data_IF_853601378375
#
_entry.id   IF_853601378375
#
_cell.length_a   1.000
_cell.length_b   1.000
_cell.length_c   1.000
_cell.angle_alpha   90.00
_cell.angle_beta   90.00
_cell.angle_gamma   90.00
#
_symmetry.space_group_name_H-M   'P 1'
#
loop_
_entity.id
_entity.type
_entity.pdbx_description
1 polymer ?
#
# COMPACT_ATOMS: atom_id res chain seq x y z
N UNK A 1 6.67 25.71 -3.96
CA UNK A 1 6.17 24.41 -4.72
C UNK A 1 4.62 24.43 -4.38
N UNK A 2 3.70 24.94 -5.43
CA UNK A 2 2.14 24.71 -5.47
C UNK A 2 2.00 23.11 -5.58
N UNK A 3 0.98 22.97 -4.14
CA UNK A 3 0.78 21.93 -4.03
C UNK A 3 -0.41 21.81 -5.38
N UNK A 4 -0.01 20.39 -5.90
CA UNK A 4 -0.79 19.68 -7.56
C UNK A 4 -2.41 19.46 -6.93
N UNK A 5 -3.54 20.20 -7.50
CA UNK A 5 -4.71 20.44 -6.84
C UNK A 5 -5.25 18.73 -7.09
N UNK A 6 -6.26 18.20 -6.46
CA UNK A 6 -6.36 17.03 -6.40
C UNK A 6 -7.44 17.10 -8.19
N UNK A 7 -7.83 17.88 -8.61
CA UNK A 7 -8.98 18.05 -10.11
C UNK A 7 -7.88 17.84 -11.18
N UNK A 8 -6.60 18.51 -11.31
CA UNK A 8 -5.38 18.36 -11.82
C UNK A 8 -4.78 17.07 -12.27
N UNK A 9 -4.51 16.01 -11.16
CA UNK A 9 -4.14 14.75 -10.79
C UNK A 9 -5.04 14.16 -11.35
N UNK A 10 -6.07 14.28 -11.19
CA UNK A 10 -7.41 13.34 -11.71
C UNK A 10 -7.44 13.73 -13.51
N UNK A 11 -7.29 14.79 -14.17
CA UNK A 11 -7.27 15.08 -15.35
C UNK A 11 -6.10 14.25 -15.92
N UNK A 12 -4.62 14.57 -15.18
CA UNK A 12 -3.95 14.04 -15.71
C UNK A 12 -3.42 12.25 -16.08
N UNK A 13 -4.51 11.77 -14.63
CA UNK A 13 -4.88 10.45 -15.08
C UNK A 13 -5.37 9.29 -16.10
N UNK A 14 -6.75 10.53 -16.42
CA UNK A 14 -7.95 9.99 -17.33
C UNK A 14 -7.09 10.29 -18.88
N UNK A 15 -6.64 11.16 -19.23
CA UNK A 15 -5.55 11.58 -20.45
C UNK A 15 -5.08 10.43 -20.65
N UNK A 16 -3.54 9.65 -19.32
CA UNK A 16 -3.14 8.64 -19.68
C UNK A 16 -3.52 7.39 -19.97
N UNK A 17 -4.83 7.14 -19.40
CA UNK A 17 -5.78 6.15 -19.73
C UNK A 17 -6.62 5.96 -20.92
N UNK A 18 -6.20 7.59 -21.83
CA UNK A 18 -6.78 7.87 -22.69
C UNK A 18 -5.47 7.06 -24.02
N UNK A 19 -4.21 7.18 -23.53
CA UNK A 19 -2.97 6.65 -24.02
C UNK A 19 -1.88 7.99 -24.73
N UNK A 20 -2.54 9.21 -24.01
CA UNK A 20 -1.78 10.60 -23.88
C UNK A 20 -0.18 10.17 -22.85
N UNK A 21 1.12 10.30 -23.39
CA UNK A 21 1.90 9.95 -23.18
C UNK A 21 2.29 11.20 -22.59
N UNK A 22 2.34 12.56 -23.04
CA UNK A 22 2.42 13.67 -22.81
C UNK A 22 1.69 13.96 -20.80
N UNK A 23 0.46 13.36 -20.68
CA UNK A 23 0.19 13.34 -19.25
C UNK A 23 0.60 12.58 -18.18
N UNK A 24 1.13 11.57 -18.77
CA UNK A 24 1.76 10.17 -17.99
C UNK A 24 3.42 10.87 -17.61
N UNK A 25 4.37 11.59 -18.36
CA UNK A 25 4.85 12.47 -17.90
C UNK A 25 4.90 13.37 -17.14
N UNK A 26 4.17 14.16 -17.08
CA UNK A 26 3.50 15.30 -15.75
C UNK A 26 3.43 14.56 -14.64
N UNK A 27 2.53 13.06 -14.90
CA UNK A 27 2.12 12.34 -13.53
C UNK A 27 3.12 12.21 -12.77
N UNK A 28 4.03 11.50 -13.22
CA UNK A 28 5.05 10.94 -12.70
C UNK A 28 6.30 11.64 -11.50
N UNK A 29 6.40 12.63 -11.46
CA UNK A 29 6.59 13.11 -10.19
C UNK A 29 5.77 13.23 -8.68
N UNK A 30 4.69 13.67 -9.50
CA UNK A 30 3.54 13.86 -8.65
C UNK A 30 3.47 12.60 -8.15
N UNK A 31 3.08 11.80 -8.68
CA UNK A 31 2.74 9.92 -8.38
C UNK A 31 4.05 9.27 -7.48
N UNK A 32 5.12 10.00 -7.69
CA UNK A 32 6.57 8.97 -7.27
C UNK A 32 6.50 10.00 -5.97
N UNK A 33 6.12 11.36 -6.11
CA UNK A 33 6.47 11.78 -4.09
C UNK A 33 5.49 11.28 -3.73
N UNK A 34 4.27 11.17 -3.60
CA UNK A 34 3.12 9.96 -2.50
C UNK A 34 3.46 9.26 -2.75
N UNK A 35 4.20 8.62 -3.20
CA UNK A 35 4.47 7.10 -3.22
C UNK A 35 5.57 7.05 -2.30
N UNK A 36 6.28 7.71 -2.61
CA UNK A 36 7.35 8.15 -1.49
C UNK A 36 7.14 8.13 -0.15
N UNK A 37 5.97 9.58 -0.01
CA UNK A 37 5.78 9.93 1.48
C UNK A 37 4.98 8.01 1.96
N UNK A 38 3.99 7.69 1.51
CA UNK A 38 3.82 5.90 1.68
C UNK A 38 4.39 5.57 1.92
N UNK A 39 5.74 5.17 1.45
CA UNK A 39 6.73 4.14 1.75
C UNK A 39 7.53 5.03 2.89
N UNK A 40 7.78 5.91 2.76
CA UNK A 40 8.34 6.36 4.34
C UNK A 40 7.64 6.55 5.54
N UNK A 41 6.42 6.02 5.57
CA UNK A 41 5.50 5.93 6.68
C UNK A 41 5.86 3.88 6.94
N UNK A 42 5.67 3.56 5.93
CA UNK A 42 6.26 2.04 6.28
C UNK A 42 7.93 1.59 6.87
N UNK A 43 8.36 2.63 6.58
CA UNK A 43 10.11 2.35 6.42
C UNK A 43 10.02 3.89 7.45
N UNK A 44 9.75 3.86 8.09
CA UNK A 44 9.90 5.37 9.11
C UNK A 44 10.14 5.00 10.58
N UNK A 45 9.80 4.08 10.80
CA UNK A 45 10.25 3.25 11.91
C UNK A 45 12.31 2.82 12.27
N UNK A 46 12.61 3.11 11.40
CA UNK A 46 13.88 2.19 11.21
C UNK A 46 14.67 3.54 11.13
N UNK A 47 16.04 2.84 11.63
CA UNK A 47 17.19 3.48 11.85
C UNK A 47 17.67 4.76 10.52
N UNK A 48 17.98 5.62 11.36
CA UNK A 48 18.86 6.86 9.81
C UNK A 48 19.69 6.30 9.20
N UNK A 49 19.60 6.02 7.95
CA UNK A 49 20.38 5.18 6.51
C UNK A 49 19.60 4.33 5.47
N UNK A 50 18.26 4.35 5.55
CA UNK A 50 17.18 3.55 5.25
C UNK A 50 16.23 4.14 3.86
N UNK A 51 16.84 5.70 3.25
CA UNK A 51 16.78 5.94 2.25
C UNK A 51 16.54 5.21 0.91
N UNK A 52 17.32 4.17 0.70
CA UNK A 52 17.24 3.40 -0.37
C UNK A 52 16.59 2.47 -0.43
N UNK A 53 15.76 2.03 0.74
CA UNK A 53 14.89 0.86 0.95
C UNK A 53 13.52 1.75 0.50
N UNK A 54 13.29 3.23 0.86
CA UNK A 54 12.25 3.28 0.27
C UNK A 54 11.98 3.77 -1.15
N UNK A 55 13.54 4.23 -1.48
CA UNK A 55 13.42 4.26 -2.97
C UNK A 55 13.00 3.03 -3.91
N UNK A 56 13.72 1.94 -3.64
CA UNK A 56 13.48 -0.04 -3.93
C UNK A 56 11.75 0.29 -3.90
N UNK A 57 10.94 0.41 -2.37
CA UNK A 57 9.58 0.19 -2.68
C UNK A 57 9.49 0.96 -3.77
N UNK A 58 9.30 2.27 -3.92
CA UNK A 58 8.71 3.31 -4.51
C UNK A 58 8.99 2.59 -6.00
N UNK A 59 10.25 2.48 -6.73
CA UNK A 59 10.25 1.92 -7.42
C UNK A 59 9.90 0.98 -8.10
N UNK A 60 9.67 -0.17 -7.16
CA UNK A 60 9.01 -1.67 -7.57
C UNK A 60 7.58 -1.19 -8.20
N UNK A 61 6.86 -0.09 -7.36
CA UNK A 61 5.62 -0.41 -6.95
C UNK A 61 5.05 0.98 -8.79
N UNK A 62 6.08 1.58 -8.59
CA UNK A 62 5.79 2.50 -9.56
C UNK A 62 6.23 1.63 -11.57
N UNK A 63 7.07 0.91 -11.28
CA UNK A 63 6.84 -0.25 -12.41
C UNK A 63 5.90 -1.39 -12.64
N UNK A 64 5.21 -1.76 -11.64
CA UNK A 64 4.13 -2.36 -11.77
C UNK A 64 2.97 -1.80 -11.57
N UNK A 65 3.03 -0.27 -11.35
CA UNK A 65 1.83 0.54 -12.23
C UNK A 65 2.00 0.51 -13.08
N UNK A 66 3.24 0.88 -13.54
CA UNK A 66 3.41 0.90 -15.65
C UNK A 66 2.61 -0.15 -16.34
N UNK A 67 3.33 -0.95 -15.54
CA UNK A 67 2.73 -2.63 -16.33
C UNK A 67 0.99 -2.64 -16.42
N UNK A 68 0.76 -1.77 -15.49
CA UNK A 68 -1.07 -2.02 -15.04
C UNK A 68 -1.30 -1.43 -16.26
N UNK A 69 -0.50 -1.07 -17.30
CA UNK A 69 -1.30 0.53 -18.24
C UNK A 69 -2.75 -0.47 -18.69
N UNK A 70 -3.19 -1.49 -18.22
CA UNK A 70 -4.70 -1.98 -19.06
C UNK A 70 -5.62 -1.40 -17.56
N UNK A 71 -4.85 -0.60 -16.31
CA UNK A 71 -6.64 0.35 -15.31
C UNK A 71 -6.99 1.44 -16.07
N UNK A 72 -8.25 1.32 -16.37
CA UNK A 72 -8.95 2.44 -16.30
C UNK A 72 -9.23 3.28 -15.53
N UNK A 73 -8.09 4.17 -14.74
CA UNK A 73 -8.14 5.21 -13.89
C UNK A 73 -9.11 5.66 -14.06
N UNK A 74 -9.50 5.73 -13.09
CA UNK A 74 -11.45 7.22 -12.71
C UNK A 74 -11.19 8.33 -12.24
N UNK A 75 -9.99 8.44 -10.87
CA UNK A 75 -9.76 9.68 -10.24
C UNK A 75 -8.53 9.03 -9.36
N UNK A 76 -8.36 10.05 -8.82
CA UNK A 76 -6.60 10.61 -7.70
C UNK A 76 -7.46 9.44 -6.71
N UNK A 77 -8.29 9.32 -6.50
CA UNK A 77 -8.75 8.44 -5.15
C UNK A 77 -8.48 6.55 -5.45
N UNK A 78 -9.14 6.63 -6.76
CA UNK A 78 -8.87 5.26 -7.54
C UNK A 78 -7.30 4.88 -7.68
N UNK A 79 -6.44 5.36 -8.32
CA UNK A 79 -5.60 5.74 -8.37
C UNK A 79 -4.52 5.49 -7.20
N UNK A 80 -4.79 6.13 -6.01
CA UNK A 80 -4.19 5.67 -4.50
C UNK A 80 -4.87 4.59 -3.79
N UNK A 81 -6.20 4.11 -4.33
CA UNK A 81 -6.67 2.79 -3.91
C UNK A 81 -5.52 1.66 -4.05
N UNK A 82 -5.40 1.86 -5.45
CA UNK A 82 -4.74 0.69 -6.63
C UNK A 82 -3.43 0.31 -6.20
N UNK A 83 -2.82 1.65 -6.12
CA UNK A 83 -1.33 1.53 -5.21
C UNK A 83 -1.09 1.40 -3.83
N UNK A 84 -1.98 1.38 -2.97
CA UNK A 84 -2.20 0.95 -2.02
C UNK A 84 -1.95 -0.53 -1.64
N UNK A 85 -2.88 -1.15 -2.11
CA UNK A 85 -2.98 -2.79 -2.54
C UNK A 85 -1.98 -3.09 -3.30
N UNK A 86 -1.03 -2.74 -4.32
CA UNK A 86 0.23 -3.02 -4.84
C UNK A 86 1.16 -3.15 -3.84
N UNK A 87 1.34 -1.68 -3.26
CA UNK A 87 2.27 -1.78 -1.73
C UNK A 87 1.88 -2.80 -0.79
N UNK A 88 0.68 -2.66 -0.36
CA UNK A 88 0.66 -3.80 0.46
C UNK A 88 1.07 -5.40 -0.07
N UNK A 89 1.12 -6.12 -1.71
CA UNK A 89 1.67 -6.85 -2.04
C UNK A 89 2.68 -7.04 -1.90
N UNK A 90 3.67 -5.70 -2.88
CA UNK A 90 4.79 -5.92 -2.65
C UNK A 90 5.50 -6.13 -0.78
N UNK A 91 5.07 -5.49 -0.06
CA UNK A 91 5.68 -5.67 0.99
C UNK A 91 5.33 -6.94 2.14
N UNK A 92 4.65 -7.52 1.18
CA UNK A 92 3.66 -8.23 2.19
C UNK A 92 4.44 -9.84 1.41
N UNK A 93 4.37 -10.05 0.35
CA UNK A 93 5.59 -10.89 -0.94
C UNK A 93 7.11 -10.38 -0.37
N UNK A 94 7.40 -9.66 -0.05
CA UNK A 94 8.82 -9.35 0.62
C UNK A 94 8.91 -10.14 1.71
N UNK A 95 8.52 -9.88 2.58
CA UNK A 95 8.21 -10.53 3.95
C UNK A 95 8.20 -11.74 3.74
N UNK A 96 7.00 -12.79 2.93
CA UNK A 96 7.22 -13.92 2.72
C UNK A 96 8.60 -14.87 2.13
N UNK A 97 9.26 -14.01 1.54
CA UNK A 97 10.24 -14.29 0.95
C UNK A 97 11.38 -14.29 1.82
N UNK A 98 11.61 -13.84 2.45
CA UNK A 98 12.53 -13.78 3.51
C UNK A 98 12.43 -14.98 5.03
N UNK A 99 10.93 -15.19 4.82
CA UNK A 99 10.97 -16.05 5.84
C UNK A 99 10.73 -16.74 5.69
N UNK A 100 10.86 -17.45 4.00
CA UNK A 100 10.75 -18.90 3.43
C UNK A 100 12.45 -18.97 3.07
N UNK A 101 13.74 -18.22 2.72
CA UNK A 101 14.71 -18.17 2.55
C UNK A 101 15.67 -18.97 4.01
N UNK A 102 14.73 -18.40 5.64
CA UNK A 102 15.61 -18.86 6.60
C UNK A 102 15.61 -19.96 6.90
N UNK A 103 14.18 -20.97 6.32
CA UNK A 103 13.80 -21.75 6.51
C UNK A 103 14.33 -23.13 5.45
N UNK A 104 15.38 -22.48 5.13
CA UNK A 104 16.42 -23.83 3.48
C UNK A 104 15.26 -23.98 2.88
N UNK A 105 14.46 -23.22 2.05
CA UNK A 105 13.51 -23.48 1.17
C UNK A 105 14.84 -22.81 0.08
N UNK A 106 14.37 -23.38 -1.48
CA UNK A 106 15.15 -23.25 -2.79
C UNK A 106 14.56 -22.00 -2.85
N UNK A 107 15.09 -20.69 -2.75
CA UNK A 107 14.05 -19.56 -3.22
C UNK A 107 13.94 -19.25 -4.99
N UNK A 108 12.57 -19.53 -5.35
CA UNK A 108 12.70 -18.81 -6.58
C UNK A 108 12.53 -17.24 -6.46
N UNK A 109 14.01 -16.92 -7.30
CA UNK A 109 14.52 -15.65 -6.73
C UNK A 109 13.16 -14.42 -7.49
N UNK A 110 12.49 -14.58 -6.50
CA UNK A 110 11.73 -12.43 -6.42
C UNK A 110 13.34 -11.92 -6.71
N UNK A 111 13.90 -11.37 -8.21
CA UNK A 111 14.66 -9.95 -8.33
C UNK A 111 13.55 -8.87 -7.42
N UNK A 112 14.00 -8.74 -6.23
CA UNK A 112 14.25 -7.64 -5.23
C UNK A 112 15.06 -6.96 -5.46
N UNK A 113 15.56 -5.71 -6.06
CA UNK A 113 17.07 -4.71 -5.53
C UNK A 113 17.14 -5.01 -4.38
N UNK A 114 18.21 -5.55 -4.08
CA UNK A 114 19.00 -5.90 -2.73
C UNK A 114 19.07 -4.36 -1.71
N UNK A 115 18.40 -3.50 -2.38
CA UNK A 115 18.20 -2.15 -1.13
C UNK A 115 16.52 -2.34 -0.51
N UNK A 116 16.23 -3.45 -0.89
CA UNK A 116 14.99 -3.39 0.11
C UNK A 116 15.19 -4.50 1.57
N UNK A 117 15.63 -4.05 2.64
CA UNK A 117 15.36 -4.60 4.17
C UNK A 117 14.11 -4.25 5.02
N UNK A 118 13.63 -5.32 4.97
CA UNK A 118 12.34 -4.99 6.39
C UNK A 118 13.11 -5.94 7.74
N UNK A 119 12.87 -5.43 8.82
CA UNK A 119 13.79 -6.49 9.85
C UNK A 119 12.75 -7.87 10.03
N UNK A 120 13.01 -8.34 10.86
CA UNK A 120 12.43 -9.99 11.38
C UNK A 120 10.55 -9.63 11.77
N UNK A 121 10.98 -9.02 12.81
CA UNK A 121 9.83 -8.71 13.64
C UNK A 121 8.64 -7.94 12.77
N UNK A 122 9.30 -6.68 11.63
CA UNK A 122 8.36 -5.84 11.20
C UNK A 122 7.56 -6.81 9.51
N UNK A 123 8.65 -8.04 9.48
CA UNK A 123 8.22 -8.40 8.22
C UNK A 123 7.36 -10.07 9.04
N UNK A 124 7.10 -10.05 9.88
CA UNK A 124 6.27 -11.03 10.75
C UNK A 124 5.00 -10.33 11.54
N UNK A 125 4.90 -9.31 11.49
CA UNK A 125 4.00 -8.38 11.60
C UNK A 125 3.00 -8.26 10.48
N UNK A 126 3.50 -7.96 9.44
CA UNK A 126 3.28 -7.55 8.14
C UNK A 126 2.67 -8.72 7.44
N UNK A 127 2.67 -10.21 7.63
CA UNK A 127 2.35 -11.05 7.08
C UNK A 127 1.15 -11.73 7.85
N UNK A 128 1.39 -11.62 9.14
CA UNK A 128 -0.02 -11.29 10.15
C UNK A 128 -1.47 -10.64 9.78
N UNK A 129 -0.71 -9.36 9.58
CA UNK A 129 -1.84 -8.34 9.33
C UNK A 129 -2.26 -8.29 8.11
N UNK A 130 -1.64 -8.92 6.83
CA UNK A 130 -2.21 -9.49 5.64
C UNK A 130 -3.24 -10.55 6.22
N UNK A 131 -3.05 -11.67 6.71
CA UNK A 131 -3.75 -12.69 6.70
C UNK A 131 -5.22 -12.23 7.69
N UNK A 132 -4.62 -11.56 8.92
CA UNK A 132 -6.04 -10.64 9.29
C UNK A 132 -6.52 -10.04 8.29
N UNK A 133 -6.00 -8.83 7.40
CA UNK A 133 -7.25 -8.17 6.66
C UNK A 133 -7.86 -9.04 5.75
N UNK A 134 -7.66 -10.50 5.32
CA UNK A 134 -7.85 -11.38 4.32
C UNK A 134 -9.32 -11.94 4.88
N UNK A 135 -9.04 -12.34 6.36
CA UNK A 135 -9.90 -12.66 7.49
C UNK A 135 -11.32 -11.65 7.73
N UNK A 136 -10.59 -10.28 7.87
CA UNK A 136 -11.42 -9.44 7.93
C UNK A 136 -12.29 -9.13 6.60
N UNK A 137 -11.88 -9.23 5.34
CA UNK A 137 -11.99 -8.93 4.03
C UNK A 137 -13.87 -9.87 4.02
N UNK A 138 -13.66 -11.46 4.24
CA UNK A 138 -14.64 -12.19 4.67
C UNK A 138 -16.08 -11.65 5.17
N UNK A 139 -15.25 -11.19 6.12
CA UNK A 139 -16.52 -10.81 6.75
C UNK A 139 -17.12 -9.73 6.90
N UNK A 140 -16.09 -8.53 6.93
CA UNK A 140 -16.72 -7.13 6.34
C UNK A 140 -15.79 -6.06 5.21
N UNK A 141 -15.88 -6.57 3.67
CA UNK A 141 -15.01 -6.02 3.17
C UNK A 141 -15.04 -4.52 3.29
N UNK A 142 -15.95 -3.72 3.46
CA UNK A 142 -15.44 -2.28 3.46
C UNK A 142 -15.06 -1.59 5.07
N UNK A 143 -14.88 -2.77 6.03
CA UNK A 143 -13.77 -2.06 7.26
C UNK A 143 -12.32 -2.77 6.37
N UNK A 144 -11.84 -3.73 5.81
CA UNK A 144 -11.12 -4.47 5.31
C UNK A 144 -10.42 -3.34 4.47
N UNK A 145 -11.40 -2.29 3.15
CA UNK A 145 -11.02 -1.28 2.63
C UNK A 145 -10.19 -0.73 3.49
N UNK A 146 -11.13 0.34 3.97
CA UNK A 146 -10.63 1.21 4.81
C UNK A 146 -9.66 1.13 5.48
N UNK A 147 -8.90 0.27 6.16
CA UNK A 147 -8.13 -0.06 6.75
C UNK A 147 -6.73 -0.35 5.58
N UNK A 148 -7.19 -1.19 4.32
CA UNK A 148 -6.05 -0.62 3.14
C UNK A 148 -5.85 0.81 2.24
N UNK A 149 -6.88 1.48 2.49
CA UNK A 149 -6.50 3.07 2.05
C UNK A 149 -6.16 3.91 2.90
N UNK A 150 -6.27 3.68 4.58
CA UNK A 150 -5.99 4.33 5.43
C UNK A 150 -4.51 3.83 5.43
N UNK A 151 -4.12 2.81 5.94
CA UNK A 151 -2.95 2.33 6.68
C UNK A 151 -1.69 2.02 5.00
N UNK A 152 -2.17 1.30 4.04
CA UNK A 152 -1.34 1.03 3.04
C UNK A 152 -0.99 2.25 2.23
N UNK A 153 -2.47 2.79 1.98
CA UNK A 153 -2.57 4.19 1.06
C UNK A 153 -2.25 5.19 1.46
N UNK A 154 -2.41 5.32 3.01
CA UNK A 154 -1.88 6.49 3.44
C UNK A 154 -3.36 7.77 3.12
N UNK A 155 -4.42 7.25 2.87
CA UNK A 155 -5.19 8.47 2.68
C UNK A 155 -5.98 8.78 3.83
N UNK A 156 -6.32 10.02 3.94
CA UNK A 156 -7.04 10.78 5.04
C UNK A 156 -8.57 10.26 5.04
N UNK A 157 -9.25 10.54 6.08
CA UNK A 157 -10.58 10.24 6.31
C UNK A 157 -11.64 10.78 5.25
N UNK A 158 -11.45 11.80 4.72
CA UNK A 158 -11.73 12.37 3.68
C UNK A 158 -11.81 11.63 2.45
N UNK A 159 -10.20 11.58 1.86
CA UNK A 159 -10.40 11.05 0.80
C UNK A 159 -10.93 9.54 0.95
N UNK A 160 -10.43 8.70 1.99
CA UNK A 160 -11.12 7.29 2.01
C UNK A 160 -12.70 7.47 2.34
N UNK A 161 -13.17 8.18 2.26
CA UNK A 161 -14.50 8.61 2.63
C UNK A 161 -15.33 8.75 0.75
N UNK A 162 -14.63 9.50 0.03
CA UNK A 162 -14.77 9.94 -1.42
C UNK A 162 -14.37 8.63 -2.13
N UNK A 163 -13.40 7.96 -1.73
CA UNK A 163 -13.41 6.63 -2.87
C UNK A 163 -14.14 5.03 -2.26
N UNK A 164 -14.68 5.28 -1.33
CA UNK A 164 -15.50 4.47 -0.73
C UNK A 164 -17.47 4.31 -0.75
N UNK A 165 -17.32 6.36 -0.99
CA UNK A 165 -18.96 6.66 -1.43
C UNK A 165 -19.48 6.66 -0.16
N UNK A 166 -18.87 6.35 1.14
CA UNK A 166 -19.43 6.95 2.45
C UNK A 166 -19.22 8.19 3.13
N UNK A 167 -19.68 8.22 4.65
CA UNK A 167 -19.62 9.65 5.43
C UNK A 167 -18.21 9.54 5.81
N UNK A 168 -17.43 11.13 6.30
CA UNK A 168 -16.39 10.55 7.45
C UNK A 168 -16.28 10.05 8.46
N UNK A 169 -17.87 10.11 9.15
CA UNK A 169 -17.89 9.50 10.34
C UNK A 169 -18.25 8.05 10.29
N UNK A 170 -18.62 7.51 8.67
CA UNK A 170 -18.57 5.83 8.68
C UNK A 170 -17.25 5.83 8.51
N UNK A 171 -16.18 5.89 8.03
CA UNK A 171 -14.82 5.69 7.78
C UNK A 171 -14.27 5.97 9.12
N UNK A 172 -14.48 6.96 10.21
CA UNK A 172 -14.14 7.00 11.21
C UNK A 172 -14.39 5.65 12.55
N UNK A 173 -15.90 5.47 12.28
CA UNK A 173 -16.32 4.45 13.25
C UNK A 173 -15.65 2.90 12.38
N UNK A 174 -15.67 2.88 10.81
CA UNK A 174 -15.10 1.32 10.34
C UNK A 174 -13.80 1.48 10.87
N UNK A 175 -13.02 2.42 10.96
CA UNK A 175 -11.56 2.51 11.29
C UNK A 175 -11.33 1.67 12.53
N UNK A 176 -11.97 2.40 13.27
CA UNK A 176 -12.05 1.84 14.88
C UNK A 176 -12.05 0.51 15.21
N UNK A 177 -13.27 -0.12 14.57
CA UNK A 177 -13.96 -1.46 15.09
C UNK A 177 -13.28 -2.01 13.77
N UNK A 178 -11.94 -1.50 12.89
CA UNK A 178 -11.64 -2.43 12.60
C UNK A 178 -9.75 -2.96 12.85
N UNK A 179 -9.57 -1.45 13.91
CA UNK A 179 -8.30 -1.75 14.65
C UNK A 179 -8.44 -2.54 15.56
N UNK A 180 -9.68 -2.95 16.77
CA UNK A 180 -10.01 -3.48 17.43
C UNK A 180 -9.57 -4.97 16.94
N UNK A 181 -10.86 -5.39 16.11
CA UNK A 181 -10.97 -6.47 15.19
C UNK A 181 -9.47 -7.41 14.93
N UNK A 182 -8.53 -6.70 13.93
CA UNK A 182 -7.28 -6.92 13.83
C UNK A 182 -6.42 -6.82 14.76
N UNK A 183 -6.47 -6.10 16.34
CA UNK A 183 -5.11 -6.51 16.85
C UNK A 183 -6.02 -7.84 18.00
N UNK A 184 -7.24 -7.92 17.71
CA UNK A 184 -7.35 -9.24 18.49
C UNK A 184 -6.73 -10.57 18.00
N UNK A 185 -7.16 -10.35 16.01
CA UNK A 185 -6.55 -11.49 15.40
C UNK A 185 -5.44 -11.80 15.76
N UNK A 186 -4.08 -10.75 14.95
CA UNK A 186 -3.18 -10.98 15.29
C UNK A 186 -2.60 -11.59 16.70
N UNK A 187 -3.12 -10.90 17.99
CA UNK A 187 -2.79 -11.63 19.01
C UNK A 187 -2.95 -13.17 18.95
N UNK A 188 -4.43 -13.73 18.27
CA UNK A 188 -4.38 -15.04 18.28
C UNK A 188 -3.45 -15.76 17.66
N UNK A 189 -2.91 -15.34 15.98
CA UNK A 189 -1.77 -15.70 15.70
C UNK A 189 -0.63 -16.18 16.41
N UNK A 190 0.00 -15.16 17.24
CA UNK A 190 1.03 -14.97 17.98
C UNK A 190 0.90 -16.21 18.98
N UNK A 191 0.05 -16.17 19.72
CA UNK A 191 -0.32 -17.29 20.76
C UNK A 191 -0.43 -18.79 19.77
N UNK A 192 -0.79 -18.95 19.07
CA UNK A 192 -0.74 -20.11 17.80
C UNK A 192 0.88 -20.72 17.78
N UNK A 193 1.58 -19.76 17.56
CA UNK A 193 3.15 -19.65 16.88
C UNK A 193 4.22 -19.56 17.99
N UNK A 194 3.73 -19.90 19.56
CA UNK A 194 4.49 -19.62 20.68
C UNK A 194 4.78 -21.63 20.97
#
# INVERSE_FOLDING_TARGET
MAATSPQEVTGLLLAWSEGEQAAFEKLVPLVYAELRRVAHRYMGRERPGHSLQTTALVNEAYLRLIDASRVRWQNRAHFFAVSAQLMRRILVDFARSRQYLKRGGAAQKVSFDEGLVVSKEQGQDLVALDDALNALAVIDKRKSQVVELRFFGGLSVAETAEVLKVSPDTVLRDWRLAKVWLAREMRKAAAYDA
#
